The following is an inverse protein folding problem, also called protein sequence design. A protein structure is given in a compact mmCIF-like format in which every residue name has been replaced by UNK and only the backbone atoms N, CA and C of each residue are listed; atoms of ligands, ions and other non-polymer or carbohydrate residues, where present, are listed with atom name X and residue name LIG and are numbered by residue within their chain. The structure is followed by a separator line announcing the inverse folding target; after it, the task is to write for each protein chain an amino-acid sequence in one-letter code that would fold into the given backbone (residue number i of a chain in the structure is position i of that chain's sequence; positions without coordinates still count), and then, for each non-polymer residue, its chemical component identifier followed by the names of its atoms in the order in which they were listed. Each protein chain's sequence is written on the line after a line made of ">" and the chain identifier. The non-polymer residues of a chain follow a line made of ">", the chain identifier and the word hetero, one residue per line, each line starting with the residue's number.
data_IF_874816565459
#
_entry.id   IF_874816565459
#
_cell.length_a   1.000
_cell.length_b   1.000
_cell.length_c   1.000
_cell.angle_alpha   90.00
_cell.angle_beta   90.00
_cell.angle_gamma   90.00
#
_symmetry.space_group_name_H-M   'P 1'
#
loop_
_entity.id
_entity.type
_entity.pdbx_description
1 polymer ?
#
# COMPACT_ATOMS: atom_id res chain seq x y z
N UNK A 1 -3.05 2.94 25.49
CA UNK A 1 -3.00 2.18 24.19
C UNK A 1 -4.51 1.65 23.91
N UNK A 2 -4.99 2.66 23.08
CA UNK A 2 -6.20 2.75 22.84
C UNK A 2 -6.37 1.64 22.04
N UNK A 3 -7.50 0.59 21.72
CA UNK A 3 -7.70 -0.25 20.98
C UNK A 3 -7.88 0.09 19.78
N UNK A 4 -7.44 -0.68 18.41
CA UNK A 4 -7.70 -0.42 16.87
C UNK A 4 -9.19 -0.38 16.93
N UNK A 5 -9.25 0.87 16.38
CA UNK A 5 -10.73 1.04 16.09
C UNK A 5 -11.31 0.34 14.86
N UNK A 6 -10.64 -0.35 14.09
CA UNK A 6 -10.90 -1.36 12.76
C UNK A 6 -10.82 -2.73 13.49
N UNK A 7 -11.52 -3.84 13.10
CA UNK A 7 -11.29 -4.98 13.50
C UNK A 7 -11.73 -5.92 12.20
N UNK A 8 -11.22 -7.08 11.39
CA UNK A 8 -11.54 -7.76 10.42
C UNK A 8 -12.07 -9.57 10.89
N UNK A 9 -12.74 -9.40 10.38
CA UNK A 9 -12.90 -10.63 9.84
C UNK A 9 -12.87 -11.74 9.06
N UNK A 10 -12.41 -12.71 8.84
CA UNK A 10 -12.52 -13.22 7.90
C UNK A 10 -13.13 -15.01 7.95
N UNK A 11 -14.35 -15.71 7.26
CA UNK A 11 -15.27 -16.33 8.17
C UNK A 11 -14.95 -17.54 6.65
N UNK A 12 -14.71 -18.81 6.87
CA UNK A 12 -14.58 -20.33 6.29
C UNK A 12 -16.09 -20.50 6.27
N UNK A 13 -16.58 -21.53 5.52
CA UNK A 13 -17.74 -22.40 5.47
C UNK A 13 -17.89 -23.40 6.65
N UNK A 14 -16.84 -23.32 7.65
CA UNK A 14 -16.57 -24.18 8.63
C UNK A 14 -16.34 -23.38 10.16
N UNK A 15 -15.67 -22.83 10.02
CA UNK A 15 -15.32 -21.75 11.10
C UNK A 15 -14.48 -20.31 10.65
N UNK A 16 -14.62 -19.55 11.76
CA UNK A 16 -13.30 -18.18 11.88
C UNK A 16 -12.38 -18.03 11.46
N UNK A 17 -11.60 -17.83 10.16
CA UNK A 17 -9.91 -18.32 9.75
C UNK A 17 -9.39 -16.98 10.80
N UNK A 18 -9.91 -15.59 10.51
CA UNK A 18 -9.04 -14.48 11.28
C UNK A 18 -10.24 -13.72 12.29
N UNK A 19 -10.09 -13.25 12.99
CA UNK A 19 -8.87 -13.48 14.27
C UNK A 19 -8.60 -14.61 14.78
N UNK A 20 -7.51 -14.81 15.18
CA UNK A 20 -7.39 -16.26 15.86
C UNK A 20 -7.94 -15.96 16.99
N UNK A 21 -8.96 -16.91 17.18
CA UNK A 21 -9.31 -16.97 18.38
C UNK A 21 -8.36 -17.64 19.50
N UNK A 22 -8.83 -16.82 20.76
CA UNK A 22 -7.64 -17.82 21.99
C UNK A 22 -9.14 -18.13 23.31
N UNK A 23 -9.06 -19.54 23.54
CA UNK A 23 -9.63 -20.41 23.73
C UNK A 23 -10.82 -20.39 24.72
N UNK A 24 -11.15 -19.20 25.23
CA UNK A 24 -11.57 -18.28 26.37
C UNK A 24 -13.25 -18.30 25.73
N UNK A 25 -13.66 -17.45 25.00
CA UNK A 25 -14.76 -16.86 24.32
C UNK A 25 -15.41 -18.07 23.43
N UNK A 26 -15.40 -19.40 23.00
CA UNK A 26 -15.44 -20.36 21.86
C UNK A 26 -17.14 -20.57 21.50
N UNK A 27 -18.28 -20.17 22.30
CA UNK A 27 -19.08 -20.88 21.96
C UNK A 27 -19.91 -19.70 21.72
N UNK A 28 -20.23 -18.71 21.73
CA UNK A 28 -21.20 -17.40 21.12
C UNK A 28 -20.75 -16.85 20.41
N UNK A 29 -19.35 -16.76 19.93
CA UNK A 29 -18.89 -15.73 18.90
C UNK A 29 -19.07 -16.46 17.02
N UNK A 30 -18.88 -17.93 17.80
CA UNK A 30 -18.68 -18.57 15.96
C UNK A 30 -20.23 -19.20 15.77
N UNK A 31 -21.20 -19.53 16.56
CA UNK A 31 -22.70 -19.32 16.33
C UNK A 31 -22.93 -18.18 15.32
N UNK A 32 -22.60 -16.90 16.15
CA UNK A 32 -23.28 -15.39 15.49
C UNK A 32 -22.49 -15.29 13.73
N UNK A 33 -21.15 -15.77 13.65
CA UNK A 33 -20.37 -15.29 12.11
C UNK A 33 -20.84 -16.18 11.51
N UNK A 34 -21.62 -17.51 11.71
CA UNK A 34 -21.42 -18.80 10.63
C UNK A 34 -23.19 -18.24 10.68
N UNK A 35 -23.96 -18.14 11.41
CA UNK A 35 -24.99 -17.64 11.14
C UNK A 35 -25.50 -15.81 10.55
N UNK A 36 -24.71 -15.33 10.55
CA UNK A 36 -24.60 -14.09 9.59
C UNK A 36 -24.00 -14.21 8.09
N UNK A 37 -23.08 -15.55 7.75
CA UNK A 37 -22.63 -16.11 6.50
C UNK A 37 -24.05 -16.34 6.18
N UNK A 38 -24.40 -17.69 7.02
CA UNK A 38 -25.81 -18.02 6.29
C UNK A 38 -26.97 -17.48 6.00
N UNK A 39 -27.35 -16.04 6.64
CA UNK A 39 -27.97 -15.29 6.73
C UNK A 39 -27.92 -14.49 4.86
N UNK A 40 -26.35 -13.69 4.90
CA UNK A 40 -25.97 -13.19 4.02
C UNK A 40 -26.45 -13.85 2.34
N UNK A 41 -25.90 -15.04 2.21
CA UNK A 41 -25.95 -16.40 1.75
C UNK A 41 -27.61 -16.53 1.06
N UNK A 42 -28.48 -16.65 1.89
CA UNK A 42 -29.94 -16.46 1.80
C UNK A 42 -30.52 -15.42 1.15
N UNK A 43 -30.13 -14.48 1.90
CA UNK A 43 -30.46 -13.05 0.63
C UNK A 43 -29.78 -12.71 -0.52
N UNK A 44 -29.02 -12.97 -0.37
CA UNK A 44 -28.18 -13.26 -2.17
C UNK A 44 -29.54 -14.47 -2.99
N UNK A 45 -29.05 -15.46 -2.85
CA UNK A 45 -29.82 -16.76 -2.87
C UNK A 45 -31.34 -16.31 -3.65
N UNK A 46 -31.60 -15.74 -2.70
CA UNK A 46 -33.48 -15.60 -2.30
C UNK A 46 -33.93 -14.76 -3.09
N UNK A 47 -33.42 -12.91 -2.76
CA UNK A 47 -33.55 -11.70 -3.45
C UNK A 47 -33.19 -11.25 -3.84
N UNK A 48 -31.84 -12.05 -4.66
CA UNK A 48 -31.28 -11.46 -5.69
C UNK A 48 -30.10 -9.99 -4.96
N UNK A 49 -30.20 -9.92 -3.77
CA UNK A 49 -29.21 -8.71 -3.46
C UNK A 49 -28.64 -8.97 -2.72
N UNK A 50 -27.62 -7.92 -3.40
CA UNK A 50 -25.88 -7.95 -2.58
C UNK A 50 -25.77 -7.28 -1.42
N UNK A 51 -25.70 -7.99 0.31
CA UNK A 51 -26.28 -7.13 1.07
C UNK A 51 -24.59 -6.53 1.06
N UNK A 52 -24.08 -5.57 1.30
CA UNK A 52 -22.85 -4.46 1.17
C UNK A 52 -22.44 -4.01 2.49
N UNK A 53 -23.35 -3.40 3.71
CA UNK A 53 -22.90 -3.25 5.05
C UNK A 53 -24.11 -2.93 5.55
N UNK A 54 -24.08 -2.62 6.68
CA UNK A 54 -25.24 -2.48 8.01
C UNK A 54 -24.34 -1.88 9.07
N UNK A 55 -25.38 -0.74 10.23
CA UNK A 55 -24.87 -0.48 11.25
C UNK A 55 -25.46 -1.33 12.28
N UNK A 56 -24.91 -1.72 13.41
CA UNK A 56 -25.51 -2.14 15.01
C UNK A 56 -24.97 -1.65 15.86
N UNK A 57 -25.94 -0.43 16.32
CA UNK A 57 -25.40 0.27 17.66
C UNK A 57 -24.54 1.46 17.01
N UNK A 58 -23.30 1.50 17.63
CA UNK A 58 -22.22 2.43 17.26
C UNK A 58 -21.16 1.92 16.03
N UNK A 59 -21.64 0.55 15.98
CA UNK A 59 -20.49 -0.37 15.16
C UNK A 59 -21.15 -0.04 13.39
N UNK A 60 -20.10 0.27 12.44
CA UNK A 60 -20.29 0.27 11.25
C UNK A 60 -19.52 -0.78 10.80
N UNK A 61 -20.24 -1.78 9.81
CA UNK A 61 -19.60 -3.43 9.45
C UNK A 61 -20.53 -3.27 7.79
N UNK A 62 -18.77 -3.34 6.94
CA UNK A 62 -18.77 -3.85 6.03
C UNK A 62 -18.25 -5.13 5.28
N UNK A 63 -19.20 -5.19 4.37
CA UNK A 63 -18.94 -6.88 4.23
C UNK A 63 -18.67 -7.28 2.93
N UNK A 64 -18.08 -7.94 2.54
CA UNK A 64 -17.14 -8.82 0.91
C UNK A 64 -17.46 -10.41 0.85
N UNK A 65 -17.76 -11.10 -0.36
CA UNK A 65 -17.51 -12.52 0.21
C UNK A 65 -16.63 -12.61 -1.78
N UNK A 66 -15.70 -13.62 -1.08
CA UNK A 66 -14.84 -13.59 -2.02
C UNK A 66 -14.54 -15.74 -2.17
N UNK A 67 -14.79 -16.50 -2.86
CA UNK A 67 -14.95 -17.69 -3.51
C UNK A 67 -15.56 -18.65 -2.37
N UNK A 68 -16.63 -18.21 -1.60
CA UNK A 68 -17.41 -18.56 -0.45
C UNK A 68 -17.15 -18.54 0.86
N UNK A 69 -15.81 -17.18 1.20
CA UNK A 69 -15.61 -17.13 2.02
C UNK A 69 -15.94 -15.04 2.61
N UNK A 70 -16.59 -15.42 3.60
CA UNK A 70 -16.82 -13.81 3.95
C UNK A 70 -15.77 -12.82 5.03
N UNK A 71 -15.61 -12.03 4.18
CA UNK A 71 -14.71 -11.20 4.90
C UNK A 71 -15.86 -10.13 5.13
N UNK A 72 -15.44 -9.65 6.79
CA UNK A 72 -16.49 -8.01 7.13
C UNK A 72 -15.33 -7.22 8.11
N UNK A 73 -15.27 -6.44 8.16
CA UNK A 73 -14.80 -5.41 8.96
C UNK A 73 -15.62 -4.40 9.98
N UNK A 74 -15.40 -4.13 11.29
CA UNK A 74 -16.13 -3.57 12.03
C UNK A 74 -15.46 -2.64 12.67
N UNK A 75 -16.30 -0.91 12.52
CA UNK A 75 -15.53 -0.05 13.43
C UNK A 75 -16.65 0.75 13.56
N UNK A 76 -16.12 1.31 14.77
CA UNK A 76 -16.39 3.14 15.41
C UNK A 76 -16.27 3.75 14.94
N UNK A 77 -15.12 4.11 13.86
CA UNK A 77 -13.99 5.02 13.56
C UNK A 77 -15.11 5.35 12.39
N UNK A 78 -14.80 6.75 11.91
CA UNK A 78 -15.36 7.44 10.76
C UNK A 78 -15.09 7.55 9.63
N UNK A 79 -15.02 6.11 9.03
CA UNK A 79 -15.02 5.73 7.63
C UNK A 79 -15.74 5.39 6.73
N UNK A 80 -15.63 6.23 5.44
CA UNK A 80 -16.62 5.36 4.93
C UNK A 80 -16.76 3.76 3.99
N UNK A 81 -17.90 3.32 3.76
CA UNK A 81 -18.41 2.33 3.46
C UNK A 81 -16.90 1.30 2.01
N UNK A 82 -16.22 2.49 1.18
CA UNK A 82 -15.51 2.69 0.45
C UNK A 82 -14.22 1.89 0.56
N UNK A 83 -13.80 3.10 1.35
CA UNK A 83 -12.13 2.70 2.42
C UNK A 83 -12.25 1.20 3.00
N UNK A 84 -12.85 1.01 4.03
CA UNK A 84 -13.16 -0.12 4.54
C UNK A 84 -13.34 -1.46 3.41
N UNK A 85 -14.08 -1.65 2.53
CA UNK A 85 -13.54 -2.65 1.24
C UNK A 85 -12.17 -2.80 0.67
N UNK A 86 -11.49 -1.81 0.94
CA UNK A 86 -10.09 -1.54 0.16
C UNK A 86 -9.16 -2.28 1.07
N UNK A 87 -9.38 -1.77 2.38
CA UNK A 87 -9.26 -2.47 3.64
C UNK A 87 -9.25 -4.38 3.22
N UNK A 88 -10.23 -4.51 3.04
CA UNK A 88 -10.80 -6.01 2.92
C UNK A 88 -10.18 -6.56 1.55
N UNK A 89 -10.15 -5.74 0.69
CA UNK A 89 -9.42 -6.01 -0.69
C UNK A 89 -7.61 -6.36 -0.71
N UNK A 90 -7.31 -5.65 0.21
CA UNK A 90 -5.66 -5.62 0.64
C UNK A 90 -5.64 -7.09 1.57
N UNK A 91 -7.10 -7.23 2.61
CA UNK A 91 -6.25 -8.29 3.60
C UNK A 91 -7.13 -9.34 2.30
N UNK A 92 -7.67 -9.85 1.53
CA UNK A 92 -7.80 -10.66 0.38
C UNK A 92 -6.05 -10.69 -0.17
N UNK A 93 -5.52 -9.53 -0.67
CA UNK A 93 -4.41 -9.82 -1.24
C UNK A 93 -3.45 -10.09 -0.29
N UNK A 94 -3.67 -10.08 0.69
CA UNK A 94 -2.58 -10.37 1.89
C UNK A 94 -2.54 -12.45 2.09
N UNK A 95 -4.08 -12.35 1.41
CA UNK A 95 -4.00 -14.24 1.41
C UNK A 95 -3.24 -14.75 0.18
N UNK A 96 -3.68 -14.25 -0.87
CA UNK A 96 -3.01 -14.15 -2.04
C UNK A 96 -1.31 -14.58 -2.21
N UNK A 97 -1.05 -13.38 -1.49
CA UNK A 97 0.73 -12.99 -1.20
C UNK A 97 1.08 -14.35 -0.54
N UNK A 98 0.53 -14.94 0.78
CA UNK A 98 0.87 -15.89 1.25
C UNK A 98 0.67 -17.42 1.09
N UNK A 99 -0.36 -17.48 0.41
CA UNK A 99 -1.18 -18.86 -0.07
C UNK A 99 -1.57 -18.75 -1.43
N UNK A 100 -1.45 -18.20 -2.64
CA UNK A 100 -1.76 -17.96 -3.88
C UNK A 100 -2.99 -17.80 -3.83
N UNK A 101 -3.58 -18.03 -5.12
CA UNK A 101 -4.93 -17.97 -5.85
C UNK A 101 -5.89 -18.91 -4.66
N UNK A 102 -5.65 -19.78 -4.83
CA UNK A 102 -6.21 -21.25 -4.26
C UNK A 102 -6.37 -20.95 -2.89
N UNK A 103 -6.32 -19.70 -1.56
CA UNK A 103 -5.91 -19.83 -0.87
C UNK A 103 -7.68 -20.48 0.11
N UNK A 104 -8.71 -20.39 -0.99
CA UNK A 104 -10.05 -20.77 -0.16
C UNK A 104 -9.49 -22.35 0.44
N UNK A 105 -8.58 -23.32 -0.21
CA UNK A 105 -8.05 -24.55 -0.24
C UNK A 105 -7.52 -24.58 1.07
N UNK A 106 -6.50 -23.61 1.28
CA UNK A 106 -6.08 -23.35 2.90
C UNK A 106 -7.00 -23.53 4.06
N UNK A 107 -8.34 -23.13 3.41
CA UNK A 107 -9.44 -21.79 5.06
C UNK A 107 -10.52 -23.37 4.89
N UNK A 108 -10.98 -24.07 4.22
CA UNK A 108 -11.84 -24.70 3.99
C UNK A 108 -11.87 -26.07 5.76
N UNK A 109 -11.17 -26.69 5.51
CA UNK A 109 -11.05 -27.60 6.25
C UNK A 109 -9.80 -28.01 7.20
N UNK A 110 -9.77 -28.76 8.20
CA UNK A 110 -8.50 -28.64 9.03
C UNK A 110 -7.59 -27.26 9.38
N UNK A 111 -8.14 -26.08 9.04
CA UNK A 111 -6.86 -24.93 8.85
C UNK A 111 -5.89 -25.19 9.94
N UNK A 112 -4.85 -24.90 9.78
CA UNK A 112 -3.73 -24.81 10.28
C UNK A 112 -3.35 -23.94 10.85
N UNK A 113 -3.41 -24.09 12.55
CA UNK A 113 -3.14 -22.91 13.51
C UNK A 113 -2.02 -21.67 13.28
N UNK A 114 -0.83 -22.57 12.78
CA UNK A 114 0.21 -22.07 12.38
C UNK A 114 -0.07 -21.21 10.68
N UNK A 115 -0.93 -21.05 10.23
CA UNK A 115 -1.22 -20.45 9.00
C UNK A 115 -2.45 -19.04 9.15
N UNK A 116 -3.02 -19.45 10.22
CA UNK A 116 -4.00 -18.55 10.81
C UNK A 116 -2.57 -17.06 11.73
N UNK A 117 -1.89 -17.98 12.43
CA UNK A 117 -1.16 -17.38 13.03
C UNK A 117 -0.26 -16.19 11.92
N UNK A 118 0.17 -17.06 10.86
CA UNK A 118 0.54 -16.12 9.54
C UNK A 118 0.35 -14.68 9.39
N UNK A 119 -0.95 -15.39 8.54
CA UNK A 119 -2.31 -14.24 8.28
C UNK A 119 -2.81 -13.38 9.09
N UNK A 120 -2.72 -13.54 10.83
CA UNK A 120 -2.68 -12.44 11.65
C UNK A 120 -1.65 -12.05 11.63
N UNK A 121 -0.75 -12.47 11.72
CA UNK A 121 0.51 -11.24 11.96
C UNK A 121 0.65 -10.11 10.64
N UNK A 122 -0.04 -10.42 9.58
CA UNK A 122 0.44 -9.61 8.38
C UNK A 122 -1.21 -8.93 8.38
N UNK A 123 -2.06 -9.42 8.99
CA UNK A 123 -3.50 -7.84 8.99
C UNK A 123 -3.20 -7.42 9.86
N UNK A 124 -2.77 -7.40 10.90
CA UNK A 124 -2.76 -6.64 12.20
C UNK A 124 -1.85 -5.44 11.59
N UNK A 125 -0.66 -6.14 11.31
CA UNK A 125 0.16 -5.23 11.24
C UNK A 125 -0.06 -4.26 9.92
N UNK A 126 -0.84 -4.65 9.17
CA UNK A 126 -1.00 -3.88 8.20
C UNK A 126 -2.39 -2.67 8.57
N UNK A 127 -3.29 -3.48 9.94
CA UNK A 127 -3.90 -2.42 10.15
C UNK A 127 -3.79 -1.35 10.89
N UNK A 128 -2.67 -1.66 11.51
CA UNK A 128 -1.44 -0.77 12.72
C UNK A 128 -1.44 0.26 11.46
N UNK A 129 -0.55 0.00 10.54
CA UNK A 129 -0.01 0.49 9.56
C UNK A 129 -1.11 1.55 8.86
N UNK A 130 -2.03 1.08 8.82
CA UNK A 130 -3.55 2.14 8.16
C UNK A 130 -4.02 2.83 9.23
N UNK A 131 -3.47 2.88 10.57
CA UNK A 131 -3.60 4.11 11.75
C UNK A 131 -2.96 4.98 12.04
N UNK A 132 -1.70 4.41 11.44
CA UNK A 132 -0.30 5.18 12.20
C UNK A 132 -0.21 6.28 10.82
N UNK A 133 -0.13 5.45 9.51
CA UNK A 133 -0.23 6.50 8.08
C UNK A 133 -0.99 6.24 6.99
N UNK A 134 -1.40 7.22 6.61
CA UNK A 134 -2.41 7.62 5.54
C UNK A 134 -1.76 6.60 4.20
N UNK A 135 -0.24 6.21 4.18
CA UNK A 135 -0.03 5.72 2.77
C UNK A 135 -0.53 4.62 2.48
N UNK A 136 -0.65 3.59 3.52
CA UNK A 136 -0.99 2.54 3.67
C UNK A 136 -2.68 2.45 3.11
N UNK A 137 -3.36 2.92 3.80
CA UNK A 137 -4.72 2.93 3.55
C UNK A 137 -5.17 3.86 2.26
N UNK A 138 -4.28 4.18 1.27
CA UNK A 138 -4.71 5.03 -0.16
C UNK A 138 -3.72 3.89 -0.71
N UNK A 139 -3.57 2.94 -0.15
CA UNK A 139 -2.43 1.89 -1.00
C UNK A 139 -1.26 2.50 -2.05
N UNK A 140 -0.12 3.47 -1.38
CA UNK A 140 0.60 4.33 -1.34
C UNK A 140 2.12 3.31 -0.91
N UNK A 141 3.22 4.06 -1.79
CA UNK A 141 4.39 3.69 -1.27
C UNK A 141 4.91 4.21 -0.71
N UNK A 142 5.84 4.23 0.39
CA UNK A 142 6.81 5.01 1.28
C UNK A 142 8.52 4.62 0.58
N UNK A 143 8.68 5.97 0.33
CA UNK A 143 9.86 6.26 0.05
C UNK A 143 10.42 6.87 1.00
N UNK A 144 11.89 6.98 1.15
CA UNK A 144 12.92 7.83 1.41
C UNK A 144 13.27 9.28 1.25
N UNK A 145 13.25 9.95 1.54
CA UNK A 145 13.01 11.79 1.16
C UNK A 145 14.49 11.55 0.05
N UNK A 146 15.60 10.87 0.32
CA UNK A 146 16.43 10.68 -1.32
C UNK A 146 16.67 9.95 -1.93
N UNK A 147 15.34 8.86 -1.69
CA UNK A 147 15.51 7.79 -2.69
C UNK A 147 15.65 8.31 -4.18
N UNK A 148 15.57 9.25 -5.05
CA UNK A 148 15.74 9.53 -6.17
C UNK A 148 17.09 9.73 -6.59
N UNK A 149 18.22 10.25 -5.64
CA UNK A 149 19.33 10.51 -5.42
C UNK A 149 19.75 8.73 -5.73
N UNK A 150 19.71 8.10 -4.29
CA UNK A 150 20.25 6.94 -4.50
C UNK A 150 19.29 6.18 -5.54
N UNK A 151 18.18 6.00 -6.04
CA UNK A 151 17.91 5.37 -6.97
C UNK A 151 18.83 5.52 -8.42
N UNK A 152 19.06 6.99 -8.62
CA UNK A 152 19.91 7.28 -9.60
C UNK A 152 21.06 6.57 -9.37
N UNK A 153 21.70 6.63 -8.51
CA UNK A 153 23.11 6.21 -8.26
C UNK A 153 23.28 4.89 -8.18
N UNK A 154 22.21 3.77 -7.78
CA UNK A 154 21.98 2.65 -7.56
C UNK A 154 21.73 2.02 -8.86
N UNK A 155 21.19 2.62 -9.63
CA UNK A 155 20.94 2.41 -11.31
C UNK A 155 22.45 2.21 -12.74
N UNK A 156 22.77 3.16 -11.81
CA UNK A 156 24.59 3.44 -12.51
C UNK A 156 25.27 2.38 -12.19
N UNK A 157 25.00 1.86 -11.20
CA UNK A 157 26.42 1.16 -10.48
C UNK A 157 26.22 -0.04 -9.79
N UNK A 158 24.71 -0.68 -9.88
CA UNK A 158 24.54 -1.97 -9.67
C UNK A 158 24.89 -2.96 -10.55
N UNK A 159 25.67 -3.71 -9.88
CA UNK A 159 25.93 -5.18 -10.49
C UNK A 159 25.37 -5.54 -11.56
N UNK A 160 25.54 -6.15 -12.71
CA UNK A 160 25.04 -6.77 -13.67
C UNK A 160 24.18 -7.53 -12.97
N UNK A 161 23.06 -8.24 -13.38
CA UNK A 161 22.61 -9.92 -13.09
C UNK A 161 23.30 -10.84 -13.88
N UNK A 162 24.13 -11.79 -12.85
CA UNK A 162 25.15 -12.55 -13.93
C UNK A 162 24.52 -13.39 -14.74
N UNK A 163 24.89 -13.50 -15.69
CA UNK A 163 24.62 -14.09 -17.50
C UNK A 163 24.60 -15.38 -17.26
N UNK A 164 25.04 -16.13 -16.24
CA UNK A 164 24.99 -17.62 -16.32
C UNK A 164 24.09 -18.25 -15.31
N UNK A 165 23.54 -17.61 -14.51
CA UNK A 165 21.99 -17.39 -13.40
C UNK A 165 20.86 -18.06 -13.92
N UNK A 166 20.14 -18.99 -13.83
CA UNK A 166 18.71 -19.12 -14.24
C UNK A 166 17.77 -18.08 -13.31
N UNK A 167 18.00 -17.23 -12.49
CA UNK A 167 17.46 -16.83 -11.74
C UNK A 167 16.54 -15.84 -12.86
N UNK A 168 15.02 -15.78 -13.04
CA UNK A 168 14.26 -15.01 -13.27
C UNK A 168 13.91 -13.94 -12.57
N UNK A 169 14.97 -12.65 -12.39
CA UNK A 169 14.99 -11.69 -11.43
C UNK A 169 13.84 -10.65 -12.01
N UNK A 170 13.10 -10.71 -10.79
CA UNK A 170 11.80 -9.55 -11.05
C UNK A 170 12.40 -7.97 -11.04
N UNK A 171 12.84 -7.91 -9.59
CA UNK A 171 13.14 -6.80 -9.09
C UNK A 171 14.27 -6.90 -7.61
N UNK A 172 14.62 -5.90 -7.23
CA UNK A 172 15.55 -5.60 -6.16
C UNK A 172 15.17 -4.73 -5.00
N UNK A 173 14.86 -4.19 -4.03
CA UNK A 173 14.33 -3.53 -3.09
C UNK A 173 15.23 -3.40 -1.70
N UNK A 174 15.96 -1.60 -1.96
CA UNK A 174 16.63 -1.49 -0.77
C UNK A 174 15.97 -0.60 0.41
N UNK A 175 15.62 -1.39 1.77
CA UNK A 175 14.91 -0.29 2.26
C UNK A 175 15.95 -0.30 3.26
N UNK A 176 15.16 1.14 3.59
CA UNK A 176 16.05 2.09 5.07
C UNK A 176 15.47 2.37 5.85
N UNK A 177 15.33 1.55 7.00
CA UNK A 177 14.20 1.80 8.04
C UNK A 177 12.92 0.92 7.11
N UNK A 178 11.99 1.36 7.27
CA UNK A 178 10.74 0.54 6.64
C UNK A 178 10.04 1.37 4.88
N UNK A 179 11.02 2.31 4.49
CA UNK A 179 10.33 3.52 3.64
C UNK A 179 11.64 2.64 2.33
N UNK A 180 11.15 2.70 1.02
CA UNK A 180 11.94 2.38 -0.03
C UNK A 180 13.22 3.37 -0.36
N UNK A 181 14.37 2.98 0.06
CA UNK A 181 15.41 3.96 -0.83
C UNK A 181 15.76 3.38 -2.45
N UNK A 182 15.55 2.42 -2.64
CA UNK A 182 16.02 1.74 -4.17
C UNK A 182 14.92 0.90 -4.89
N UNK A 183 14.62 0.84 -5.76
CA UNK A 183 13.84 -0.11 -6.30
C UNK A 183 14.49 0.15 -7.84
N UNK A 184 15.28 -1.33 -7.85
CA UNK A 184 15.09 -1.59 -9.38
C UNK A 184 14.66 -2.58 -9.82
N UNK A 185 13.70 -1.86 -10.90
CA UNK A 185 13.14 -3.19 -11.90
C UNK A 185 14.32 -3.84 -13.13
N UNK A 186 13.84 -5.14 -13.09
CA UNK A 186 14.28 -6.05 -14.12
C UNK A 186 13.99 -5.19 -15.40
N UNK A 187 14.44 -5.09 -16.91
CA UNK A 187 13.97 -4.44 -17.77
C UNK A 187 13.32 -5.32 -18.35
N UNK A 188 13.71 -6.76 -18.15
CA UNK A 188 13.07 -7.82 -19.03
C UNK A 188 12.24 -9.03 -18.14
N UNK A 189 12.19 -8.53 -17.18
CA UNK A 189 10.55 -8.67 -16.00
C UNK A 189 9.12 -7.98 -16.49
N UNK A 190 8.00 -8.88 -16.06
CA UNK A 190 6.95 -8.42 -15.70
C UNK A 190 6.85 -7.45 -14.76
N UNK A 191 5.94 -6.05 -15.24
CA UNK A 191 5.83 -4.91 -14.32
C UNK A 191 5.01 -5.27 -12.96
N UNK A 192 5.82 -4.82 -11.83
CA UNK A 192 5.19 -4.70 -10.60
C UNK A 192 4.14 -3.40 -10.13
N UNK A 193 3.08 -3.82 -10.22
CA UNK A 193 2.02 -2.85 -9.95
C UNK A 193 2.28 -2.05 -8.40
N UNK A 194 2.40 -0.82 -8.61
CA UNK A 194 2.17 -0.32 -6.91
C UNK A 194 1.83 -0.98 -5.58
N UNK A 195 0.32 -1.73 -6.00
CA UNK A 195 -0.14 -2.10 -4.96
C UNK A 195 0.50 -3.53 -4.74
N UNK A 196 0.94 -4.02 -5.47
CA UNK A 196 1.60 -5.27 -4.61
C UNK A 196 3.45 -4.80 -4.07
N UNK A 197 3.81 -3.42 -4.64
CA UNK A 197 5.10 -3.11 -3.78
C UNK A 197 4.29 -2.51 -2.60
N UNK A 198 3.15 -1.96 -2.35
CA UNK A 198 2.75 -2.31 -0.80
C UNK A 198 2.92 -3.26 -0.02
N UNK A 199 2.45 -4.81 -0.68
CA UNK A 199 2.21 -5.63 0.16
C UNK A 199 3.70 -5.96 0.39
N UNK A 200 4.61 -6.07 -0.86
CA UNK A 200 6.25 -6.16 -0.18
C UNK A 200 6.58 -5.16 0.79
N UNK A 201 6.36 -3.87 0.88
CA UNK A 201 6.62 -3.07 2.61
C UNK A 201 6.11 -3.84 3.48
N UNK A 202 4.47 -4.29 3.81
CA UNK A 202 4.06 -5.02 4.62
C UNK A 202 4.84 -6.23 5.02
N UNK A 203 5.16 -6.77 4.19
CA UNK A 203 6.18 -7.72 4.66
C UNK A 203 7.31 -7.71 5.43
N UNK A 204 7.97 -6.38 5.10
CA UNK A 204 9.20 -6.19 5.66
C UNK A 204 8.92 -5.99 6.91
N UNK A 205 7.98 -4.49 7.42
CA UNK A 205 7.21 -4.57 8.07
C UNK A 205 6.71 -5.74 8.89
N UNK A 206 6.73 -6.96 8.71
CA UNK A 206 6.43 -8.38 9.60
C UNK A 206 7.48 -9.08 9.96
N UNK A 207 8.07 -9.02 9.31
CA UNK A 207 9.49 -9.78 8.98
C UNK A 207 11.17 -8.94 9.48
N UNK A 208 10.70 -8.17 10.07
CA UNK A 208 11.88 -7.09 10.44
C UNK A 208 11.09 -6.31 11.67
N UNK A 209 10.46 -6.70 12.30
CA UNK A 209 9.06 -5.56 13.59
C UNK A 209 10.51 -4.61 14.04
N UNK A 210 11.85 -4.94 14.23
CA UNK A 210 12.85 -4.36 15.54
C UNK A 210 13.49 -3.16 14.77
N UNK A 211 13.07 -2.87 13.58
CA UNK A 211 13.77 -1.43 12.71
C UNK A 211 12.83 -0.13 13.36
N UNK A 212 11.63 -0.58 13.66
CA UNK A 212 10.95 0.52 14.00
C UNK A 212 11.36 0.94 15.49
N UNK A 213 12.21 0.56 16.37
CA UNK A 213 12.50 0.85 17.78
C UNK A 213 13.45 1.76 18.53
N UNK A 214 14.63 1.36 17.69
CA UNK A 214 15.60 2.05 18.42
C UNK A 214 16.76 2.64 17.84
N UNK A 215 17.25 2.44 17.18
CA UNK A 215 18.37 3.03 15.94
C UNK A 215 17.83 3.73 14.95
N UNK A 216 17.69 5.39 15.16
CA UNK A 216 17.70 6.49 13.91
C UNK A 216 19.16 6.45 14.03
N UNK A 217 20.01 6.09 13.28
CA UNK A 217 21.30 6.37 13.13
C UNK A 217 21.60 8.24 12.99
N UNK A 218 21.76 8.39 14.48
CA UNK A 218 22.29 10.02 14.70
C UNK A 218 23.37 10.47 13.28
N UNK A 219 22.81 11.09 12.45
CA UNK A 219 23.75 11.74 11.52
C UNK A 219 24.21 11.00 10.62
N UNK A 220 24.36 9.79 10.60
CA UNK A 220 24.76 8.71 9.20
C UNK A 220 23.48 7.91 8.21
N UNK A 221 22.91 8.71 7.39
CA UNK A 221 21.60 7.53 6.94
C UNK A 221 22.47 6.70 6.04
N UNK A 222 23.42 6.17 5.63
CA UNK A 222 24.16 5.15 5.11
C UNK A 222 25.40 5.25 5.81
N UNK A 223 25.70 4.33 7.38
CA UNK A 223 26.94 4.12 7.71
C UNK A 223 27.39 2.68 6.78
N UNK A 224 28.57 3.07 5.91
CA UNK A 224 29.17 1.80 5.55
C UNK A 224 29.99 0.89 6.27
N UNK A 225 30.02 0.97 7.75
CA UNK A 225 29.99 0.35 8.71
C UNK A 225 29.28 -1.04 9.44
N UNK A 226 28.35 -0.40 8.82
CA UNK A 226 26.87 -1.42 9.10
C UNK A 226 26.60 -2.29 8.06
N UNK A 227 27.42 -2.39 6.85
CA UNK A 227 27.49 -3.54 5.98
C UNK A 227 28.62 -4.51 6.17
N UNK A 228 28.64 -5.48 7.25
CA UNK A 228 29.30 -6.75 7.13
C UNK A 228 27.99 -8.04 7.58
N UNK A 229 28.81 -8.95 5.94
CA UNK A 229 28.11 -9.99 5.93
C UNK A 229 28.08 -10.74 6.82
N UNK A 230 26.68 -10.71 6.97
CA UNK A 230 25.83 -11.81 7.99
C UNK A 230 25.22 -12.38 6.87
N UNK A 231 25.81 -13.66 6.22
CA UNK A 231 25.19 -14.17 4.72
C UNK A 231 24.14 -15.45 4.70
N UNK A 232 23.03 -15.21 5.50
CA UNK A 232 21.89 -15.97 6.15
C UNK A 232 20.84 -15.44 5.05
N UNK A 233 20.44 -14.66 4.16
CA UNK A 233 19.08 -14.41 3.89
C UNK A 233 18.04 -15.31 3.84
N UNK A 234 16.95 -14.73 4.56
CA UNK A 234 15.50 -15.13 4.44
C UNK A 234 15.23 -15.82 3.22
N UNK A 235 15.04 -17.00 2.89
CA UNK A 235 14.46 -17.03 1.43
C UNK A 235 13.11 -17.45 2.44
N UNK A 236 11.84 -16.55 1.33
CA UNK A 236 10.14 -16.84 1.68
C UNK A 236 9.78 -16.70 0.23
N UNK A 237 8.53 -17.79 -0.25
CA UNK A 237 8.06 -18.15 -0.97
C UNK A 237 6.49 -17.50 -1.09
N UNK A 238 6.08 -16.45 -1.95
CA UNK A 238 5.15 -15.71 -1.59
C UNK A 238 4.31 -15.59 -3.54
N UNK A 239 3.50 -15.21 -3.26
CA UNK A 239 2.29 -15.29 -4.85
C UNK A 239 2.38 -13.28 -5.19
N UNK A 240 3.00 -13.29 -6.40
CA UNK A 240 2.65 -11.51 -6.80
C UNK A 240 1.82 -11.38 -8.30
N UNK A 241 0.72 -10.70 -7.99
CA UNK A 241 0.12 -10.29 -9.54
C UNK A 241 1.54 -9.64 -10.04
N UNK A 242 1.68 -10.53 -10.75
CA UNK A 242 2.55 -9.80 -12.19
C UNK A 242 1.62 -9.58 -13.52
N UNK A 243 1.57 -8.64 -14.14
CA UNK A 243 0.42 -8.02 -14.96
C UNK A 243 -1.35 -8.34 -14.46
N UNK A 244 -1.53 -8.80 -13.59
CA UNK A 244 -2.69 -8.86 -13.10
C UNK A 244 -2.66 -10.41 -12.72
N UNK A 245 -1.67 -11.45 -13.68
CA UNK A 245 -1.62 -12.97 -13.42
C UNK A 245 -0.86 -13.07 -11.88
N UNK A 246 -1.30 -14.03 -10.78
CA UNK A 246 -0.76 -14.41 -9.74
C UNK A 246 0.24 -15.12 -10.27
N UNK A 247 1.53 -15.17 -9.75
CA UNK A 247 2.56 -16.23 -10.23
C UNK A 247 3.59 -16.13 -8.74
N UNK A 248 3.75 -17.50 -8.49
CA UNK A 248 4.71 -18.19 -7.27
C UNK A 248 5.96 -17.15 -7.34
N UNK A 249 6.41 -16.61 -6.30
CA UNK A 249 7.31 -16.13 -6.52
C UNK A 249 8.49 -16.19 -5.24
N UNK A 250 9.95 -16.06 -4.73
CA UNK A 250 11.05 -16.36 -3.71
C UNK A 250 11.00 -14.63 -3.57
N UNK A 251 11.21 -14.54 -2.17
CA UNK A 251 11.41 -13.02 -1.89
C UNK A 251 12.80 -13.90 -0.77
N UNK A 252 13.62 -13.31 -1.15
CA UNK A 252 15.48 -13.47 -0.57
C UNK A 252 15.14 -12.08 0.16
N UNK A 253 15.54 -12.01 1.59
CA UNK A 253 15.81 -10.77 2.06
C UNK A 253 16.98 -11.24 3.26
N UNK A 254 17.42 -10.33 3.80
CA UNK A 254 18.28 -10.11 4.68
C UNK A 254 18.92 -8.18 5.21
N UNK A 255 19.13 -8.23 6.57
CA UNK A 255 19.83 -7.10 6.91
C UNK A 255 20.96 -6.81 5.67
N UNK A 256 21.44 -5.32 5.79
CA UNK A 256 22.45 -5.23 5.80
C UNK A 256 23.57 -5.56 6.05
N UNK A 257 23.26 -5.47 7.27
CA UNK A 257 23.99 -6.06 8.63
C UNK A 257 23.15 -6.13 10.14
N UNK A 258 23.67 -6.68 10.98
CA UNK A 258 23.25 -7.23 12.39
C UNK A 258 22.33 -6.07 12.92
N UNK A 259 23.23 -5.16 13.11
CA UNK A 259 22.68 -3.71 13.74
C UNK A 259 21.98 -2.62 12.58
N UNK A 260 22.24 -2.79 11.39
CA UNK A 260 21.95 -2.10 10.14
C UNK A 260 20.22 -2.64 10.43
N UNK A 261 19.88 -0.69 9.48
CA UNK A 261 18.03 -0.29 9.43
C UNK A 261 18.11 -0.83 8.49
N UNK A 262 18.91 -0.86 7.48
CA UNK A 262 18.67 -1.25 6.01
C UNK A 262 18.34 -2.70 5.69
N UNK A 263 17.18 -2.80 4.96
CA UNK A 263 17.11 -3.96 4.61
C UNK A 263 17.10 -4.53 2.94
N UNK A 264 17.75 -5.33 2.79
CA UNK A 264 17.42 -6.30 1.17
C UNK A 264 16.43 -6.85 0.71
N UNK A 265 15.86 -6.56 -0.15
CA UNK A 265 15.02 -7.47 -0.99
C UNK A 265 15.38 -8.15 -2.54
N UNK A 266 14.96 -8.97 -2.81
CA UNK A 266 15.87 -9.86 -4.06
C UNK A 266 14.07 -10.45 -4.02
N UNK A 267 13.53 -10.34 -5.37
CA UNK A 267 12.04 -10.68 -5.59
C UNK A 267 12.48 -11.88 -7.35
N UNK A 268 12.07 -13.12 -7.42
CA UNK A 268 12.70 -13.69 -7.81
C UNK A 268 11.26 -14.97 -8.74
N UNK A 269 10.88 -14.87 -9.54
CA UNK A 269 10.14 -16.10 -9.78
C UNK A 269 10.25 -17.45 -9.70
N UNK A 270 9.61 -18.25 -9.08
CA UNK A 270 9.41 -19.33 -8.45
C UNK A 270 9.86 -19.63 -7.21
N UNK A 271 8.21 -20.10 -6.76
CA UNK A 271 8.31 -20.16 -4.98
C UNK A 271 9.17 -21.55 -4.20
N UNK A 272 10.16 -22.34 -5.44
CA UNK A 272 10.94 -23.34 -5.06
C UNK A 272 12.48 -22.71 -5.31
N UNK A 273 13.52 -22.09 -5.05
CA UNK A 273 14.57 -21.89 -5.68
C UNK A 273 15.66 -23.44 -5.61
N UNK A 274 16.29 -23.70 -6.20
CA UNK A 274 17.10 -24.81 -5.81
C UNK A 274 18.26 -24.24 -4.86
N UNK A 275 18.91 -25.17 -4.25
CA UNK A 275 19.89 -24.49 -3.55
C UNK A 275 21.44 -24.10 -4.36
N UNK A 276 21.30 -24.30 -5.64
CA UNK A 276 22.46 -23.81 -6.19
C UNK A 276 22.29 -22.64 -6.48
N UNK A 277 20.70 -22.14 -6.79
CA UNK A 277 19.87 -20.78 -7.21
C UNK A 277 20.36 -20.05 -5.95
N UNK A 278 19.62 -20.29 -4.23
CA UNK A 278 19.77 -19.57 -3.52
C UNK A 278 21.33 -19.24 -2.96
N UNK A 279 22.44 -19.77 -3.20
CA UNK A 279 23.98 -19.18 -3.37
C UNK A 279 24.28 -18.40 -4.03
N UNK A 280 23.78 -18.50 -5.31
CA UNK A 280 23.79 -17.15 -6.49
C UNK A 280 23.10 -16.04 -5.81
N UNK A 281 21.76 -16.10 -5.53
CA UNK A 281 21.19 -15.11 -5.11
C UNK A 281 21.96 -14.33 -3.47
N UNK A 282 22.52 -15.36 -2.96
CA UNK A 282 22.80 -15.03 -1.87
C UNK A 282 24.74 -14.42 -1.96
N UNK A 283 25.29 -14.49 -2.85
CA UNK A 283 26.24 -13.97 -3.65
C UNK A 283 26.01 -12.64 -4.43
N UNK A 284 24.97 -12.09 -4.29
CA UNK A 284 24.27 -11.25 -5.77
C UNK A 284 24.16 -10.11 -4.62
N UNK A 285 23.13 -10.93 -3.47
CA UNK A 285 22.58 -9.80 -2.32
C UNK A 285 24.27 -9.52 -1.41
N UNK A 286 25.16 -10.59 -1.21
CA UNK A 286 26.43 -10.31 -0.87
C UNK A 286 27.06 -8.52 -1.51
N UNK A 287 27.14 -8.84 -3.00
CA UNK A 287 27.81 -8.30 -3.41
C UNK A 287 26.81 -6.72 -3.81
N UNK A 288 25.94 -6.80 -3.60
CA UNK A 288 24.87 -5.04 -3.69
C UNK A 288 25.43 -5.08 -1.80
N UNK A 289 25.25 -5.34 -0.57
CA UNK A 289 25.75 -5.28 0.23
C UNK A 289 27.07 -4.28 0.24
N UNK A 290 28.16 -5.15 -0.46
CA UNK A 290 29.70 -4.79 -0.25
C UNK A 290 29.29 -2.81 -1.61
N UNK A 291 28.38 -3.03 -2.39
CA UNK A 291 28.21 -1.87 -3.60
C UNK A 291 28.02 -1.00 -2.53
N UNK A 292 26.81 -1.08 -1.71
CA UNK A 292 25.94 -0.04 -0.74
C UNK A 292 26.99 0.41 0.27
N UNK A 293 28.18 -0.03 0.64
CA UNK A 293 29.31 0.21 1.37
C UNK A 293 29.94 1.67 0.84
N UNK A 294 30.18 1.26 -0.09
CA UNK A 294 31.02 2.49 -1.37
C UNK A 294 30.11 3.91 -1.34
N UNK A 295 28.75 3.86 -0.86
CA UNK A 295 27.81 5.20 -1.18
C UNK A 295 28.35 6.29 -0.69
N UNK A 296 28.66 7.10 -1.12
CA UNK A 296 28.59 8.92 -1.05
C UNK A 296 27.72 9.10 -0.30
N UNK A 297 27.70 10.22 0.68
CA UNK A 297 27.01 10.66 1.77
C UNK A 297 25.91 11.60 0.62
N UNK A 298 25.07 11.67 0.16
CA UNK A 298 23.99 12.40 -0.18
C UNK A 298 23.76 13.56 0.27
N UNK A 299 23.72 14.90 -0.02
CA UNK A 299 23.46 15.69 0.20
C UNK A 299 22.70 16.32 -0.31
N UNK A 300 20.91 16.61 0.23
CA UNK A 300 19.61 16.82 -0.65
C UNK A 300 19.82 18.41 -0.47
N UNK A 301 19.24 18.59 -1.59
CA UNK A 301 18.95 20.11 -1.68
C UNK A 301 18.14 20.68 -0.70
N UNK A 302 18.10 21.79 -0.36
CA UNK A 302 17.08 22.52 1.03
C UNK A 302 15.98 22.47 -0.53
N UNK A 303 14.66 21.46 0.38
CA UNK A 303 13.25 22.01 -0.45
C UNK A 303 12.54 23.13 -0.60
N UNK A 304 12.84 24.05 -1.67
CA UNK A 304 11.74 25.51 -1.51
C UNK A 304 10.54 24.92 -2.09
N UNK A 305 9.31 25.28 -1.78
CA UNK A 305 8.38 25.16 -2.24
C UNK A 305 7.36 26.08 -0.88
N UNK A 306 7.25 27.39 -1.51
CA UNK A 306 6.37 27.94 -0.90
C UNK A 306 4.58 27.64 -1.69
N UNK A 307 4.00 26.51 -0.75
CA UNK A 307 2.53 26.80 -1.65
C UNK A 307 1.95 27.56 -1.22
N UNK A 308 0.29 27.89 -1.76
CA UNK A 308 -0.36 29.17 -1.40
C UNK A 308 -0.84 28.42 0.24
N UNK A 309 -0.98 29.70 0.97
CA UNK A 309 -1.16 29.75 2.24
C UNK A 309 -2.35 28.94 2.49
N UNK A 310 -3.43 29.07 2.22
CA UNK A 310 -4.65 28.26 2.72
C UNK A 310 -4.59 26.66 1.47
N UNK A 311 -3.63 25.81 1.38
CA UNK A 311 -3.25 24.40 0.78
C UNK A 311 -2.72 24.21 2.58
N UNK A 312 -3.51 23.14 2.85
CA UNK A 312 -2.92 22.07 3.87
C UNK A 312 -2.33 21.35 3.97
N UNK A 313 -2.61 20.58 3.02
CA UNK A 313 -1.46 19.23 2.29
C UNK A 313 -1.78 19.18 1.05
N UNK A 314 -1.34 18.33 0.71
CA UNK A 314 -1.59 17.60 -0.97
C UNK A 314 -0.57 16.50 -0.63
N UNK A 315 -0.84 15.30 -1.52
CA UNK A 315 -0.36 13.90 -2.07
C UNK A 315 -0.77 13.78 -3.42
N UNK A 316 0.44 14.10 -4.64
CA UNK A 316 0.11 13.52 -5.43
C UNK A 316 0.91 11.96 -5.92
N UNK A 317 -0.11 11.19 -6.61
CA UNK A 317 0.46 9.82 -6.80
C UNK A 317 0.87 9.55 -8.31
N UNK A 318 1.98 8.77 -8.78
CA UNK A 318 1.89 8.52 -10.00
C UNK A 318 1.49 6.85 -9.55
N UNK A 319 0.07 6.61 -9.76
CA UNK A 319 -0.69 4.98 -9.73
C UNK A 319 -0.10 4.07 -10.64
N UNK A 320 1.12 4.60 -11.70
CA UNK A 320 1.31 3.39 -12.87
C UNK A 320 3.03 2.97 -11.97
N UNK A 321 3.48 3.90 -11.55
CA UNK A 321 4.70 3.43 -11.87
C UNK A 321 5.16 3.68 -10.26
N UNK A 322 4.33 4.25 -9.17
CA UNK A 322 4.42 4.29 -7.97
C UNK A 322 4.94 5.52 -7.08
N UNK A 323 5.28 6.54 -7.95
CA UNK A 323 6.11 7.66 -7.33
C UNK A 323 5.08 9.03 -6.74
N UNK A 324 5.29 9.32 -5.94
CA UNK A 324 4.67 10.14 -4.84
C UNK A 324 5.27 11.71 -4.69
N UNK A 325 4.58 12.63 -4.77
CA UNK A 325 5.17 13.90 -4.41
C UNK A 325 4.28 14.55 -3.12
N UNK A 326 4.40 14.42 -2.08
CA UNK A 326 3.81 14.84 -1.11
C UNK A 326 4.55 16.36 -0.35
N UNK A 327 3.18 16.89 0.44
CA UNK A 327 3.45 18.00 1.30
C UNK A 327 4.44 17.67 2.59
N UNK A 328 5.93 18.84 2.74
CA UNK A 328 6.44 18.11 3.52
C UNK A 328 5.66 18.13 4.79
N UNK A 329 5.60 16.58 5.66
CA UNK A 329 4.64 16.29 7.62
C UNK A 329 5.33 18.05 7.96
N UNK A 330 6.17 18.10 8.24
CA UNK A 330 6.74 19.62 8.96
C UNK A 330 5.92 20.94 8.56
N UNK A 331 5.50 21.08 6.86
CA UNK A 331 5.30 22.06 6.54
C UNK A 331 3.39 22.16 6.76
N UNK A 332 2.83 20.90 6.22
CA UNK A 332 1.52 20.65 6.75
C UNK A 332 1.27 20.75 7.95
N UNK A 333 1.91 20.28 8.76
CA UNK A 333 1.80 20.30 10.57
C UNK A 333 1.57 22.40 10.98
N UNK A 334 2.74 22.56 10.17
CA UNK A 334 2.82 24.43 10.38
C UNK A 334 1.47 25.10 9.73
N UNK A 335 0.87 24.88 8.93
CA UNK A 335 -0.36 25.47 7.99
C UNK A 335 -1.14 24.86 8.88
N UNK A 336 -1.74 23.96 9.32
CA UNK A 336 -2.61 23.12 10.87
C UNK A 336 -2.73 24.05 11.75
N UNK A 337 -1.18 23.96 12.38
CA UNK A 337 -0.88 24.98 13.53
C UNK A 337 -1.76 26.36 13.71
N UNK A 338 -1.33 26.88 12.49
CA UNK A 338 -1.39 28.66 11.81
C UNK A 338 -2.97 28.55 12.13
N UNK A 339 -3.45 27.76 10.95
CA UNK A 339 -4.88 27.77 10.64
C UNK A 339 -5.67 27.52 12.17
N UNK A 340 -5.07 26.45 12.83
CA UNK A 340 -6.38 26.69 14.05
C UNK A 340 -5.70 27.03 15.24
N UNK A 341 -5.02 27.59 15.25
CA UNK A 341 -3.61 28.10 16.58
C UNK A 341 -3.85 27.18 17.63
N UNK A 342 -3.21 25.98 17.00
CA UNK A 342 -2.84 24.61 18.49
C UNK A 342 -1.36 24.37 18.41
N UNK A 343 -1.12 23.73 19.31
CA UNK A 343 0.21 23.16 19.52
C UNK A 343 0.32 21.75 18.72
N UNK A 344 1.32 21.66 18.66
CA UNK A 344 1.78 20.52 17.92
C UNK A 344 1.52 18.91 18.19
N UNK A 345 0.97 19.12 19.01
CA UNK A 345 0.52 17.24 19.76
C UNK A 345 -0.70 17.40 18.93
N UNK A 346 -1.70 18.38 19.00
CA UNK A 346 -3.57 18.58 18.43
C UNK A 346 -2.99 19.03 17.04
N UNK A 347 -1.95 19.14 16.67
CA UNK A 347 -1.93 19.45 15.08
C UNK A 347 -1.69 18.04 14.29
N UNK A 348 -0.56 16.97 15.11
CA UNK A 348 -0.82 15.75 14.03
C UNK A 348 -1.77 14.96 14.71
N UNK A 349 -2.51 14.88 15.58
CA UNK A 349 -3.66 14.34 16.03
C UNK A 349 -4.51 14.83 14.45
N UNK A 350 -4.87 16.02 14.28
CA UNK A 350 -5.59 16.94 13.60
C UNK A 350 -4.89 16.67 12.13
N UNK A 351 -3.78 16.74 11.64
CA UNK A 351 -3.52 15.77 10.31
C UNK A 351 -3.89 14.53 10.38
N UNK A 352 -3.85 13.67 11.12
CA UNK A 352 -4.21 12.38 10.49
C UNK A 352 -5.71 11.96 10.57
N UNK A 353 -6.51 12.79 11.25
CA UNK A 353 -8.10 13.02 10.87
C UNK A 353 -8.52 13.38 9.49
N UNK A 354 -7.26 14.27 9.12
CA UNK A 354 -7.85 14.83 7.53
C UNK A 354 -7.12 14.01 6.48
N UNK A 355 -6.23 13.23 6.90
CA UNK A 355 -5.73 12.51 5.45
C UNK A 355 -6.24 11.42 5.48
N UNK A 356 -7.12 11.02 6.54
CA UNK A 356 -8.10 9.88 7.08
C UNK A 356 -9.11 10.23 6.31
N UNK A 357 -9.80 10.81 6.46
CA UNK A 357 -11.22 11.81 5.67
C UNK A 357 -10.65 12.15 3.89
N UNK A 358 -9.65 12.68 4.12
CA UNK A 358 -8.89 12.66 2.28
C UNK A 358 -9.13 11.42 1.61
N UNK A 359 -8.32 10.10 2.30
CA UNK A 359 -8.61 9.07 2.03
C UNK A 359 -10.15 8.07 1.99
N UNK A 360 -11.16 8.55 2.26
CA UNK A 360 -12.34 8.26 2.42
C UNK A 360 -13.07 9.06 1.25
N UNK A 361 -12.92 9.99 1.30
CA UNK A 361 -13.46 10.69 0.22
C UNK A 361 -12.75 10.41 -1.21
N UNK A 362 -11.49 9.98 -1.38
CA UNK A 362 -10.66 9.61 -2.29
C UNK A 362 -11.47 8.41 -3.04
N UNK A 363 -11.47 7.10 -1.98
CA UNK A 363 -12.26 6.00 -2.40
C UNK A 363 -13.63 5.88 -2.87
N UNK A 364 -14.21 6.89 -1.97
CA UNK A 364 -15.83 7.25 -2.43
C UNK A 364 -15.57 7.75 -3.85
N UNK A 365 -15.22 8.47 -4.01
CA UNK A 365 -14.91 9.13 -5.49
C UNK A 365 -14.50 8.30 -6.49
N UNK A 366 -13.67 7.30 -6.60
CA UNK A 366 -13.06 6.04 -7.17
C UNK A 366 -14.22 5.05 -7.20
N UNK A 367 -14.72 4.97 -6.52
CA UNK A 367 -16.17 4.17 -6.51
C UNK A 367 -17.39 4.54 -6.82
N UNK A 368 -17.66 5.78 -7.25
CA UNK A 368 -18.39 6.44 -8.12
C UNK A 368 -18.35 6.46 -9.26
N UNK A 369 -17.31 6.33 -9.89
CA UNK A 369 -16.35 6.50 -11.17
C UNK A 369 -15.98 8.25 -11.49
N UNK A 370 -16.13 8.72 -10.32
CA UNK A 370 -15.59 10.43 -10.44
C UNK A 370 -13.75 10.34 -10.89
N UNK A 371 -13.21 11.26 -11.87
CA UNK A 371 -12.28 11.76 -12.03
C UNK A 371 -11.85 12.77 -11.33
N UNK A 372 -12.77 13.75 -10.89
CA UNK A 372 -12.61 14.89 -10.19
C UNK A 372 -13.95 15.12 -9.33
N UNK A 373 -13.50 15.65 -7.82
CA UNK A 373 -14.44 15.63 -6.66
C UNK A 373 -14.13 16.65 -5.69
N UNK A 374 -15.29 17.60 -5.62
CA UNK A 374 -14.45 18.67 -4.47
C UNK A 374 -15.76 18.53 -3.48
N UNK A 375 -15.12 18.07 -2.19
CA UNK A 375 -16.00 18.13 -0.74
C UNK A 375 -15.76 18.89 -0.01
N UNK A 376 -17.04 19.84 0.39
CA UNK A 376 -17.06 21.07 1.14
C UNK A 376 -17.42 20.16 2.83
N UNK A 377 -16.95 20.60 3.75
CA UNK A 377 -16.88 20.48 4.96
C UNK A 377 -16.93 22.11 5.71
N UNK A 378 -17.00 22.01 6.86
CA UNK A 378 -17.71 23.21 8.00
C UNK A 378 -16.36 24.08 7.76
N UNK A 379 -15.11 23.33 8.04
CA UNK A 379 -13.67 24.18 8.09
C UNK A 379 -12.78 23.90 6.76
N UNK A 380 -12.70 22.95 5.72
CA UNK A 380 -12.23 22.15 4.92
C UNK A 380 -12.66 21.64 3.69
N UNK A 381 -11.99 21.94 2.61
CA UNK A 381 -12.65 21.65 1.07
C UNK A 381 -11.37 20.28 0.94
N UNK A 382 -12.28 18.90 0.61
CA UNK A 382 -11.05 18.25 -0.14
C UNK A 382 -11.07 18.29 -1.27
N UNK A 383 -10.47 18.55 -1.79
CA UNK A 383 -10.11 17.86 -3.80
C UNK A 383 -9.88 16.47 -4.09
N UNK A 384 -10.37 15.77 -5.04
CA UNK A 384 -9.86 14.54 -5.53
C UNK A 384 -9.50 14.65 -7.46
N UNK A 385 -8.51 14.39 -7.69
CA UNK A 385 -8.71 14.62 -8.66
C UNK A 385 -7.87 13.35 -9.48
N UNK A 386 -8.71 12.58 -10.70
CA UNK A 386 -7.19 11.82 -11.73
C UNK A 386 -7.15 12.43 -12.76
N UNK A 387 -5.83 12.27 -13.51
CA UNK A 387 -5.57 12.50 -14.90
C UNK A 387 -5.13 10.94 -15.65
N UNK A 388 -5.12 11.25 -16.57
CA UNK A 388 -4.24 9.93 -17.72
C UNK A 388 -3.34 10.88 -18.70
N UNK A 389 -2.29 10.01 -18.70
CA UNK A 389 -1.64 10.72 -19.75
C UNK A 389 -1.09 9.27 -20.72
N UNK A 390 -0.83 9.26 -22.39
CA UNK A 390 -0.32 8.18 -22.83
C UNK A 390 0.99 8.60 -22.76
N UNK A 391 1.79 7.85 -23.39
CA UNK A 391 3.15 7.53 -23.91
C UNK A 391 3.82 9.13 -24.40
N UNK A 392 3.00 9.33 -25.19
CA UNK A 392 3.35 10.95 -25.73
C UNK A 392 3.26 12.17 -25.13
N UNK A 393 3.23 11.87 -23.69
CA UNK A 393 2.94 12.91 -22.41
C UNK A 393 1.42 13.98 -22.23
N UNK A 394 0.67 13.30 -23.58
CA UNK A 394 -0.87 14.41 -23.48
C UNK A 394 -1.87 13.93 -22.72
N UNK A 395 -2.52 15.02 -22.07
CA UNK A 395 -3.29 14.64 -21.67
C UNK A 395 -4.89 13.96 -21.83
N UNK A 396 -5.15 13.07 -21.23
CA UNK A 396 -6.10 12.14 -22.17
C UNK A 396 -7.09 12.49 -21.24
N UNK A 397 -8.55 12.49 -22.11
CA UNK A 397 -10.06 12.59 -21.35
C UNK A 397 -10.89 11.30 -21.23
N UNK A 398 -11.08 10.70 -20.03
CA UNK A 398 -12.39 9.81 -20.16
C UNK A 398 -13.46 10.32 -21.02
N UNK A 399 -13.63 8.39 -21.94
CA UNK A 399 -14.72 8.33 -22.79
C UNK A 399 -16.03 8.24 -22.19
N UNK A 400 -15.61 7.65 -20.57
CA UNK A 400 -17.27 7.80 -20.34
C UNK A 400 -16.60 7.44 -18.69
N UNK A 401 -17.72 7.16 -17.71
CA UNK A 401 -17.36 7.01 -16.34
C UNK A 401 -16.92 5.68 -16.21
N UNK A 402 -16.17 5.49 -15.09
CA UNK A 402 -15.44 3.99 -14.68
C UNK A 402 -16.77 3.55 -14.24
N UNK A 403 -17.29 2.19 -14.45
CA UNK A 403 -18.12 1.20 -13.44
C UNK A 403 -17.46 0.28 -12.91
N UNK A 404 -16.81 0.24 -11.33
CA UNK A 404 -16.61 -0.27 -10.69
C UNK A 404 -17.22 -1.79 -11.20
N UNK A 405 -16.05 -2.78 -10.87
CA UNK A 405 -16.93 -4.64 -10.89
C UNK A 405 -17.79 -4.52 -9.72
N UNK A 406 -18.49 -5.97 -9.93
CA UNK A 406 -19.27 -6.02 -8.90
C UNK A 406 -18.73 -6.61 -7.65
N UNK A 407 -19.54 -6.62 -6.98
CA UNK A 407 -18.86 -7.19 -5.39
C UNK A 407 -18.31 -8.58 -4.98
N UNK A 408 -19.11 -9.01 -6.15
CA UNK A 408 -17.99 -10.39 -5.83
C UNK A 408 -17.03 -10.75 -6.72
N UNK A 409 -16.30 -9.68 -7.38
CA UNK A 409 -15.40 -9.80 -8.16
C UNK A 409 -13.87 -10.19 -7.33
N UNK A 410 -13.72 -11.20 -8.02
CA UNK A 410 -12.05 -11.73 -7.58
C UNK A 410 -10.99 -10.80 -7.68
N UNK A 411 -10.81 -9.54 -8.38
CA UNK A 411 -9.81 -9.17 -8.84
C UNK A 411 -9.81 -7.78 -8.14
N UNK A 412 -10.60 -6.96 -7.61
CA UNK A 412 -11.04 -6.24 -7.17
C UNK A 412 -10.92 -4.52 -7.86
N UNK A 413 -10.82 -3.60 -7.34
CA UNK A 413 -10.42 -2.21 -8.09
C UNK A 413 -9.13 -2.26 -8.23
N UNK A 414 -8.46 -1.89 -9.27
CA UNK A 414 -7.39 -1.46 -9.71
C UNK A 414 -6.88 -0.16 -10.40
N UNK A 415 -5.75 0.82 -10.34
CA UNK A 415 -5.80 1.83 -11.28
C UNK A 415 -6.05 1.75 -12.70
N UNK A 416 -4.84 0.57 -13.10
CA UNK A 416 -4.93 -0.01 -13.97
C UNK A 416 -6.08 -0.68 -14.47
N UNK A 417 -7.41 -0.84 -14.15
CA UNK A 417 -8.56 -1.55 -14.05
C UNK A 417 -9.25 -0.58 -14.58
N UNK A 418 -9.05 0.92 -14.25
CA UNK A 418 -10.19 2.03 -14.11
C UNK A 418 -8.88 2.73 -15.28
N UNK A 419 -8.15 2.36 -15.71
CA UNK A 419 -7.25 3.30 -16.97
C UNK A 419 -7.69 2.73 -18.06
N UNK A 420 -7.67 1.37 -18.38
CA UNK A 420 -8.04 0.18 -19.20
C UNK A 420 -9.44 0.11 -19.34
N UNK A 421 -10.33 0.72 -18.44
CA UNK A 421 -11.71 0.81 -18.66
C UNK A 421 -12.10 1.75 -19.02
N UNK A 422 -11.87 2.72 -18.63
CA UNK A 422 -12.16 4.38 -19.74
C UNK A 422 -11.62 4.33 -20.60
N UNK A 423 -10.34 3.80 -21.28
CA UNK A 423 -9.16 3.88 -22.37
C UNK A 423 -9.11 2.46 -23.17
N UNK A 424 -9.71 1.78 -23.58
CA UNK A 424 -10.16 0.49 -23.71
C UNK A 424 -9.26 0.21 -24.88
N UNK A 425 -8.90 0.95 -25.82
CA UNK A 425 -8.15 1.18 -27.64
C UNK A 425 -7.09 1.60 -27.33
N UNK A 426 -6.54 2.75 -25.97
CA UNK A 426 -5.06 2.62 -25.79
C UNK A 426 -4.12 2.20 -25.20
N UNK A 427 -2.73 1.66 -25.34
CA UNK A 427 -2.16 1.25 -24.47
C UNK A 427 -1.16 2.26 -23.75
N UNK A 428 -0.53 1.85 -22.73
CA UNK A 428 0.12 2.78 -22.41
C UNK A 428 -0.22 3.83 -21.26
N UNK A 429 -0.90 3.77 -21.16
CA UNK A 429 -2.12 4.87 -20.51
C UNK A 429 -1.48 5.03 -18.77
N UNK A 430 -0.82 6.38 -18.30
CA UNK A 430 -0.20 6.26 -16.97
C UNK A 430 -1.16 6.94 -16.44
N UNK A 431 -1.64 6.49 -15.03
CA UNK A 431 -2.55 7.05 -14.06
C UNK A 431 -2.13 7.73 -12.87
N UNK A 432 -2.60 9.17 -13.14
CA UNK A 432 -2.13 10.07 -11.29
C UNK A 432 -2.79 10.56 -10.80
N UNK A 433 -3.09 10.52 -9.94
CA UNK A 433 -3.95 10.71 -8.81
C UNK A 433 -3.35 12.09 -7.67
N UNK A 434 -4.16 13.23 -7.70
CA UNK A 434 -4.05 14.15 -6.67
C UNK A 434 -5.32 14.32 -5.62
N UNK A 435 -4.16 14.11 -4.42
CA UNK A 435 -5.50 14.63 -3.24
C UNK A 435 -5.13 16.21 -2.83
N UNK A 436 -5.90 16.62 -1.84
CA UNK A 436 -5.45 18.17 -1.58
C UNK A 436 -6.86 18.73 -0.87
N UNK A 437 -6.23 19.28 0.43
CA UNK A 437 -6.58 19.75 1.82
C UNK A 437 -6.45 21.24 1.61
N UNK A 438 -7.94 22.18 1.65
CA UNK A 438 -7.72 23.61 1.33
C UNK A 438 -8.49 23.93 2.74
N UNK A 439 -8.69 25.03 3.24
CA UNK A 439 -9.55 25.76 4.34
C UNK A 439 -10.95 26.04 3.38
N UNK A 440 -11.65 26.01 3.94
CA UNK A 440 -13.27 25.98 3.84
C UNK A 440 -13.56 27.81 2.88
N UNK A 441 -12.46 28.39 3.49
CA UNK A 441 -12.65 29.71 2.73
C UNK A 441 -12.08 29.68 1.22
N UNK A 442 -11.46 29.21 0.77
CA UNK A 442 -10.98 28.99 -0.62
C UNK A 442 -11.93 28.49 -1.69
N UNK A 443 -12.39 29.56 -2.37
CA UNK A 443 -13.43 29.28 -3.37
C UNK A 443 -12.94 27.83 -4.59
N UNK A 444 -14.32 26.99 -4.94
CA UNK A 444 -13.39 25.96 -5.61
C UNK A 444 -12.65 26.49 -7.11
N UNK A 445 -12.78 27.50 -7.51
CA UNK A 445 -12.08 27.86 -8.63
C UNK A 445 -10.65 28.12 -7.98
N UNK A 446 -10.10 28.58 -7.26
CA UNK A 446 -8.88 28.56 -6.91
C UNK A 446 -8.65 27.27 -6.44
N UNK A 447 -8.94 26.75 -6.16
CA UNK A 447 -8.32 25.63 -5.46
C UNK A 447 -8.34 24.78 -6.60
N UNK A 448 -8.92 24.55 -7.38
CA UNK A 448 -8.58 23.85 -8.80
C UNK A 448 -7.39 24.59 -9.49
N UNK A 449 -7.11 25.60 -10.02
CA UNK A 449 -5.90 26.20 -10.32
C UNK A 449 -5.23 25.96 -9.92
N UNK A 450 -4.72 26.03 -8.05
CA UNK A 450 -3.87 25.07 -7.54
C UNK A 450 -3.42 24.14 -7.83
N UNK A 451 -4.50 22.46 -7.94
CA UNK A 451 -4.50 21.76 -7.99
C UNK A 451 -3.69 21.71 -9.62
N UNK A 452 -3.73 22.02 -10.49
CA UNK A 452 -3.56 21.90 -12.09
C UNK A 452 -1.88 22.48 -11.83
N UNK A 453 -1.72 23.32 -11.34
CA UNK A 453 -0.34 24.23 -10.57
C UNK A 453 0.29 23.15 -10.07
N UNK A 454 0.13 22.37 -9.27
CA UNK A 454 0.59 20.91 -8.26
C UNK A 454 0.44 19.65 -9.38
N UNK A 455 0.27 19.68 -10.25
CA UNK A 455 -0.15 18.42 -11.40
C UNK A 455 0.85 18.91 -12.24
N UNK A 456 1.27 20.15 -13.02
CA UNK A 456 2.55 20.53 -13.73
C UNK A 456 4.04 20.59 -13.09
N UNK A 457 3.76 20.63 -11.68
CA UNK A 457 5.02 20.53 -10.96
C UNK A 457 5.10 19.58 -10.61
N UNK A 458 4.21 18.04 -10.49
CA UNK A 458 4.97 16.77 -10.45
C UNK A 458 4.85 16.03 -11.58
N UNK A 459 4.62 16.47 -12.57
CA UNK A 459 5.12 16.10 -13.97
C UNK A 459 6.43 16.43 -14.17
N UNK A 460 6.68 17.77 -13.97
CA UNK A 460 8.23 18.40 -14.66
C UNK A 460 9.32 17.61 -13.08
N UNK A 461 8.78 16.80 -12.15
CA UNK A 461 9.67 16.19 -11.01
C UNK A 461 9.86 14.75 -11.19
N UNK A 462 9.00 14.59 -11.67
CA UNK A 462 9.23 12.54 -12.65
C UNK A 462 9.44 12.43 -13.40
N UNK A 463 9.25 13.44 -14.50
CA UNK A 463 10.01 13.60 -15.76
C UNK A 463 11.52 13.95 -15.74
#
# INVERSE_FOLDING_TARGET
>A
MSECGIKIRVISDTTTFYPVEIQSDEDHHRNDNMTLLTTITYLKEQLNEDFQFFRAGDLFIVLQQWRGMLFFVETNEDFGAEVLRFILQTSREILIFLFGTKFESVMRRNISLSKRQVFARYVDTYLKLCQDDHHFLLSTLRYTDDSHELQHYFLEKVPPVPKDVPIKLNAVFLFIGNEIAVHFKNPKASVLEPEIISLIQIFVHVEFPEINGETKCEGKRFDSSYVKIDTNPKHKGAFLRLARTPVGCTLSCSKCAEKSDSIIVVISENTKIPIPVQKQINEYMGNLCNFLSGMPKIELPPTTSIYNEDLLHFIAINRTEGDIWEMPFDQSLEAIMNYHNIDKQAAVAKYRQLTRKMASYAFNAIMHGYTTMMWGSLDYQFCYQLRFKNDDNEILQPSHIFTPPSFDDDNGVTYGLIANSVFPNQNGVRCFELLSIFRSTVKPKEAMEVNDQLFTDFFKKII
#
